data_IF_081093358124
#
_entry.id   IF_081093358124
#
_cell.length_a   1.000
_cell.length_b   1.000
_cell.length_c   1.000
_cell.angle_alpha   90.00
_cell.angle_beta   90.00
_cell.angle_gamma   90.00
#
_symmetry.space_group_name_H-M   'P 1'
#
loop_
_entity.id
_entity.type
_entity.pdbx_description
1 polymer ?
#
# COMPACT_ATOMS: atom_id res chain seq x y z
N UNK A 1 -4.39 33.48 -19.32
CA UNK A 1 -4.46 32.16 -18.57
C UNK A 1 -4.03 30.85 -19.14
N UNK A 2 -3.46 29.79 -19.32
CA UNK A 2 -3.08 28.93 -20.24
C UNK A 2 -3.10 27.82 -19.18
N UNK A 3 -4.20 27.01 -19.04
CA UNK A 3 -4.13 25.85 -18.25
C UNK A 3 -3.69 24.88 -19.08
N UNK A 4 -2.53 24.25 -18.23
CA UNK A 4 -2.07 23.13 -18.81
C UNK A 4 -2.80 22.36 -18.26
N UNK A 5 -3.71 21.68 -19.46
CA UNK A 5 -4.65 20.32 -19.78
C UNK A 5 -3.40 19.46 -19.43
N UNK A 6 -3.64 19.14 -17.76
CA UNK A 6 -2.42 17.84 -17.74
C UNK A 6 -4.00 16.63 -17.76
N UNK A 7 -3.63 15.67 -18.93
CA UNK A 7 -4.18 14.15 -18.66
C UNK A 7 -4.36 13.87 -17.96
N UNK A 8 -5.48 13.57 -17.85
CA UNK A 8 -6.31 12.71 -16.45
C UNK A 8 -5.80 10.83 -17.03
N UNK A 9 -5.55 10.56 -16.43
CA UNK A 9 -4.85 8.59 -16.47
C UNK A 9 -6.27 7.78 -15.70
N UNK A 10 -6.74 7.29 -16.96
CA UNK A 10 -7.71 6.16 -16.17
C UNK A 10 -6.90 5.03 -16.49
N UNK A 11 -6.94 4.16 -15.77
CA UNK A 11 -6.11 3.05 -14.98
C UNK A 11 -7.04 2.11 -14.55
N UNK A 12 -7.88 0.91 -15.13
CA UNK A 12 -7.85 -0.48 -14.36
C UNK A 12 -7.48 -0.82 -13.13
N UNK A 13 -7.27 -1.23 -12.06
CA UNK A 13 -6.68 -1.11 -11.01
C UNK A 13 -6.99 -2.46 -10.34
N UNK A 14 -6.82 -4.02 -10.43
CA UNK A 14 -6.84 -4.67 -9.67
C UNK A 14 -7.13 -4.21 -8.32
N UNK A 15 -8.39 -4.98 -7.27
CA UNK A 15 -8.42 -4.84 -6.07
C UNK A 15 -7.19 -5.12 -5.51
N UNK A 16 -7.11 -6.70 -5.34
CA UNK A 16 -5.71 -7.11 -4.92
C UNK A 16 -4.23 -6.10 -5.00
N UNK A 17 -4.14 -5.27 -5.95
CA UNK A 17 -2.83 -4.05 -6.18
C UNK A 17 -3.64 -3.13 -5.20
N UNK A 18 -4.86 -2.95 -5.28
CA UNK A 18 -5.53 -1.57 -3.65
C UNK A 18 -5.11 -2.41 -2.32
N UNK A 19 -5.58 -3.01 -2.19
CA UNK A 19 -5.14 -4.05 -0.77
C UNK A 19 -3.51 -3.84 -0.23
N UNK A 20 -2.94 -3.84 -1.27
CA UNK A 20 -1.43 -3.82 -1.16
C UNK A 20 -1.16 -2.21 -0.42
N UNK A 21 -1.77 -1.22 -0.91
CA UNK A 21 -1.07 -0.07 -0.33
C UNK A 21 -1.05 0.42 1.07
N UNK A 22 -2.16 -0.05 2.10
CA UNK A 22 -1.91 -0.15 3.36
C UNK A 22 -0.76 -1.24 3.93
N UNK A 23 -0.82 -2.04 3.75
CA UNK A 23 -0.08 -2.87 4.17
C UNK A 23 1.49 -2.61 3.61
N UNK A 24 1.93 -2.08 2.15
CA UNK A 24 2.97 -0.93 2.15
C UNK A 24 3.45 0.20 2.76
N UNK A 25 2.33 1.14 3.11
CA UNK A 25 2.63 2.19 4.06
C UNK A 25 3.13 1.44 5.26
N UNK A 26 2.22 0.87 6.03
CA UNK A 26 2.89 0.00 7.43
C UNK A 26 4.30 -0.23 7.87
N UNK A 27 4.45 -0.90 5.93
CA UNK A 27 5.96 -1.94 6.31
C UNK A 27 6.98 -0.25 6.23
N UNK A 28 6.89 0.59 5.17
CA UNK A 28 7.43 1.69 5.10
C UNK A 28 7.53 1.98 6.55
N UNK A 29 7.11 2.42 7.00
CA UNK A 29 6.80 3.11 8.53
C UNK A 29 7.57 2.39 9.24
N UNK A 30 7.39 0.89 9.40
CA UNK A 30 8.11 0.21 10.35
C UNK A 30 10.00 0.33 9.76
N UNK A 31 10.30 0.77 8.91
CA UNK A 31 11.71 0.93 8.16
C UNK A 31 12.32 2.51 8.50
N UNK A 32 11.08 3.02 8.64
CA UNK A 32 11.43 4.35 9.15
C UNK A 32 11.17 5.52 8.23
N UNK A 33 10.12 4.81 7.26
CA UNK A 33 9.60 5.80 6.09
C UNK A 33 8.47 6.24 6.06
N UNK A 34 7.94 7.25 4.79
CA UNK A 34 6.65 7.74 4.79
C UNK A 34 6.41 7.68 3.70
N UNK A 35 5.14 7.01 3.22
CA UNK A 35 4.75 7.32 1.33
C UNK A 35 3.92 8.66 1.89
N UNK A 36 4.13 9.55 0.80
CA UNK A 36 3.31 10.89 0.41
C UNK A 36 3.01 11.30 -0.82
N UNK A 37 1.90 10.68 -1.17
CA UNK A 37 1.27 10.25 -2.55
C UNK A 37 1.15 11.23 -3.68
N UNK A 38 2.16 12.17 -3.72
CA UNK A 38 1.96 13.68 -4.47
C UNK A 38 1.93 13.23 -5.79
N UNK A 39 2.09 11.83 -6.64
CA UNK A 39 2.37 11.61 -7.99
C UNK A 39 2.38 10.37 -7.94
N UNK A 40 2.05 9.94 -8.77
CA UNK A 40 1.99 8.52 -9.61
C UNK A 40 3.51 7.60 -9.31
N UNK A 41 4.69 8.21 -9.40
CA UNK A 41 5.48 7.69 -9.09
C UNK A 41 6.13 7.31 -7.62
N UNK A 42 6.89 6.14 -7.23
CA UNK A 42 6.96 6.00 -5.91
C UNK A 42 8.29 6.88 -5.37
N UNK A 43 9.07 6.60 -6.21
CA UNK A 43 10.46 7.77 -6.37
C UNK A 43 9.62 9.30 -5.70
N UNK A 44 10.68 10.17 -4.90
CA UNK A 44 10.59 11.90 -4.73
C UNK A 44 8.75 11.26 -3.88
N UNK A 45 8.10 10.19 -3.56
CA UNK A 45 6.80 10.24 -2.85
C UNK A 45 7.42 9.15 -1.51
N UNK A 46 8.23 8.69 -1.52
CA UNK A 46 8.58 7.92 -0.35
C UNK A 46 9.81 9.04 0.33
N UNK A 47 9.62 9.46 1.80
CA UNK A 47 10.58 10.44 2.52
C UNK A 47 11.03 9.42 3.64
N UNK A 48 12.22 9.80 4.26
CA UNK A 48 12.56 9.66 5.41
C UNK A 48 11.85 10.34 6.66
N UNK A 49 11.91 9.89 7.81
CA UNK A 49 11.47 10.78 8.95
C UNK A 49 11.62 12.54 8.90
N UNK A 50 12.89 12.49 8.48
CA UNK A 50 13.21 13.81 8.56
C UNK A 50 12.81 14.79 7.26
N UNK A 51 11.89 13.87 6.47
CA UNK A 51 11.01 14.31 5.29
C UNK A 51 12.01 14.35 3.99
N UNK A 52 13.08 14.18 3.84
CA UNK A 52 13.92 13.93 2.63
C UNK A 52 13.39 12.64 1.80
N UNK A 53 12.99 13.02 0.95
CA UNK A 53 12.69 11.82 -0.16
C UNK A 53 13.94 10.82 -0.51
N UNK A 54 13.73 9.50 -0.72
CA UNK A 54 14.15 8.75 -1.14
C UNK A 54 15.09 8.79 -3.08
N UNK A 55 16.15 8.84 -3.01
CA UNK A 55 16.76 8.84 -4.25
C UNK A 55 16.16 6.89 -4.98
N UNK A 56 15.94 6.84 -6.52
CA UNK A 56 15.85 5.49 -6.65
C UNK A 56 16.00 4.35 -6.27
N UNK A 57 17.66 4.21 -6.00
CA UNK A 57 18.45 2.99 -5.25
C UNK A 57 17.82 2.34 -4.09
N UNK A 58 17.46 3.68 -3.35
CA UNK A 58 16.58 3.41 -1.85
C UNK A 58 15.59 3.07 -2.33
N UNK A 59 14.89 4.30 -3.00
CA UNK A 59 13.29 3.67 -2.93
C UNK A 59 13.21 2.16 -3.54
N UNK A 60 14.11 0.82 -4.42
CA UNK A 60 14.07 0.03 -5.07
C UNK A 60 14.10 -1.31 -4.09
N UNK A 61 14.92 -0.88 -3.31
CA UNK A 61 15.52 -2.19 -2.16
C UNK A 61 13.72 -2.42 -0.95
N UNK A 62 13.67 -1.47 -0.69
CA UNK A 62 12.19 -1.64 0.35
C UNK A 62 10.95 -2.03 -0.64
N UNK A 63 11.18 -1.68 -1.55
CA UNK A 63 9.98 -2.37 -2.36
C UNK A 63 10.21 -3.75 -2.48
N UNK A 64 11.47 -3.91 -3.06
CA UNK A 64 11.80 -5.92 -3.36
C UNK A 64 11.85 -6.33 -1.73
N UNK A 65 11.91 -5.93 -0.79
CA UNK A 65 12.06 -6.57 0.33
C UNK A 65 10.57 -6.81 0.60
N UNK A 66 9.74 -5.98 0.98
CA UNK A 66 8.01 -5.95 1.00
C UNK A 66 7.93 -6.97 -0.25
N UNK A 67 8.17 -7.35 -1.54
CA UNK A 67 7.24 -8.24 -2.28
C UNK A 67 8.53 -9.51 -1.95
N UNK A 68 9.20 -9.47 -1.03
CA UNK A 68 10.06 -10.83 -0.21
C UNK A 68 8.79 -11.26 0.67
N UNK A 69 8.55 -10.56 1.38
CA UNK A 69 8.06 -10.36 2.38
C UNK A 69 6.33 -10.43 2.86
N UNK A 70 5.70 -10.42 1.88
CA UNK A 70 4.19 -9.81 1.82
C UNK A 70 3.56 -10.85 2.62
N UNK A 71 3.87 -12.03 2.95
CA UNK A 71 3.29 -13.02 3.80
C UNK A 71 2.49 -12.57 4.97
N UNK A 72 4.11 -11.77 5.70
CA UNK A 72 3.72 -11.21 6.86
C UNK A 72 2.98 -9.81 6.97
N UNK A 73 3.26 -8.91 6.12
CA UNK A 73 2.50 -8.15 5.71
C UNK A 73 0.99 -7.45 5.37
N UNK A 74 0.66 -8.71 4.52
CA UNK A 74 -0.20 -8.98 4.51
C UNK A 74 -1.32 -9.06 5.63
N UNK A 75 -2.57 -8.37 5.51
CA UNK A 75 -4.25 -8.44 6.59
C UNK A 75 -4.34 -10.11 6.17
N UNK A 76 -4.67 -10.82 7.30
CA UNK A 76 -5.69 -12.29 6.82
C UNK A 76 -6.95 -11.76 6.11
N UNK A 77 -6.64 -12.62 5.04
CA UNK A 77 -7.76 -12.59 3.74
C UNK A 77 -9.52 -12.27 4.71
N UNK A 78 -9.94 -11.11 4.91
CA UNK A 78 -11.17 -10.75 5.76
C UNK A 78 -12.04 -10.38 3.92
N UNK A 79 -12.25 -11.17 2.97
CA UNK A 79 -13.36 -11.01 2.51
C UNK A 79 -14.43 -10.62 3.34
N UNK A 80 -14.95 -9.50 3.03
CA UNK A 80 -16.45 -9.40 4.01
C UNK A 80 -17.28 -10.44 3.62
N UNK A 81 -17.55 -11.67 3.94
CA UNK A 81 -18.73 -12.64 3.37
C UNK A 81 -19.91 -11.62 3.93
N UNK A 82 -20.70 -11.39 2.39
CA UNK A 82 -22.33 -11.14 2.58
C UNK A 82 -22.83 -12.37 3.40
N UNK A 83 -22.42 -12.90 4.77
CA UNK A 83 -23.29 -13.38 5.82
C UNK A 83 -24.65 -13.20 5.36
N UNK A 84 -25.14 -14.18 4.82
CA UNK A 84 -26.83 -15.02 4.58
C UNK A 84 -26.81 -14.51 6.20
N UNK A 85 -28.20 -13.52 6.48
CA UNK A 85 -29.09 -13.18 7.90
C UNK A 85 -29.44 -14.65 8.89
N UNK A 86 -28.47 -14.56 9.72
CA UNK A 86 -29.04 -15.65 10.63
C UNK A 86 -27.38 -16.47 11.16
N UNK A 87 -26.33 -16.62 10.53
CA UNK A 87 -25.38 -17.15 10.73
C UNK A 87 -25.00 -17.15 11.99
N UNK A 88 -24.41 -17.88 12.99
CA UNK A 88 -23.73 -17.76 14.29
C UNK A 88 -22.07 -16.85 13.93
N UNK A 89 -21.43 -15.87 14.91
CA UNK A 89 -20.51 -15.71 15.61
C UNK A 89 -19.23 -16.43 14.65
N UNK A 90 -18.15 -16.62 13.81
CA UNK A 90 -17.36 -16.78 13.80
C UNK A 90 -16.23 -16.96 15.19
N UNK A 91 -16.55 -18.18 15.99
CA UNK A 91 -15.51 -18.15 17.05
C UNK A 91 -13.78 -18.31 16.50
N UNK A 92 -13.71 -17.57 16.51
CA UNK A 92 -11.81 -16.81 16.16
C UNK A 92 -10.93 -17.76 17.24
N UNK A 93 -10.42 -19.57 17.21
CA UNK A 93 -9.61 -19.73 17.91
C UNK A 93 -7.96 -19.66 17.37
N UNK A 94 -7.28 -18.88 17.94
CA UNK A 94 -5.94 -18.89 17.27
C UNK A 94 -5.37 -20.11 17.78
N UNK A 95 -4.97 -20.69 17.07
CA UNK A 95 -3.76 -21.49 17.40
C UNK A 95 -2.85 -21.89 17.04
#
# INVERSE_FOLDING_TARGET
MCGSATPLIVCEVDAFVLQSIDPFQRFLLSEGHELLPRSFHLHGNIVSKDGVALDLIHVRRPVEIFFERQEEWRYPFFWPQRRPAGSPPLSISFC
#
